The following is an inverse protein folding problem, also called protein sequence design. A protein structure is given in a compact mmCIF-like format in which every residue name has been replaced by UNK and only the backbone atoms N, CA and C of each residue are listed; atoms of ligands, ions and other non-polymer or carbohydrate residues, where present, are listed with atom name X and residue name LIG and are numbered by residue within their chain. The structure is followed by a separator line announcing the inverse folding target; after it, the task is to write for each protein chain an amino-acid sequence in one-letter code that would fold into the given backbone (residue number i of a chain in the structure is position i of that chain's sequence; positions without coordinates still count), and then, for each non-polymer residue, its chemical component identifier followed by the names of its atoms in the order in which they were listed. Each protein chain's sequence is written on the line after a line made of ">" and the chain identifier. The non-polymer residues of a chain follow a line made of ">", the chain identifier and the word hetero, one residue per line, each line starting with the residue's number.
data_IF_543818477246
#
_entry.id   IF_543818477246
#
_cell.length_a   1.000
_cell.length_b   1.000
_cell.length_c   1.000
_cell.angle_alpha   90.00
_cell.angle_beta   90.00
_cell.angle_gamma   90.00
#
_symmetry.space_group_name_H-M   'P 1'
#
loop_
_entity.id
_entity.type
_entity.pdbx_description
1 polymer ?
#
# COMPACT_ATOMS: atom_id res chain seq x y z
N UNK A 1 10.15 17.47 14.51
CA UNK A 1 10.90 17.58 12.87
C UNK A 1 9.62 16.79 11.64
N UNK A 2 9.11 17.30 11.25
CA UNK A 2 8.47 16.47 10.18
C UNK A 2 9.03 15.34 9.36
N UNK A 3 8.91 14.08 9.75
CA UNK A 3 10.07 13.29 8.30
C UNK A 3 9.26 13.43 7.29
N UNK A 4 10.03 13.82 6.05
CA UNK A 4 9.27 13.93 4.73
C UNK A 4 9.86 12.51 4.12
N UNK A 5 8.71 11.62 3.55
CA UNK A 5 9.25 10.36 3.30
C UNK A 5 8.95 10.46 1.75
N UNK A 6 10.23 10.17 1.39
CA UNK A 6 10.34 10.10 -0.19
C UNK A 6 10.37 9.08 -0.99
N UNK A 7 9.03 9.12 -1.97
CA UNK A 7 9.20 7.30 -2.61
C UNK A 7 9.88 7.42 -3.73
N UNK A 8 10.59 6.33 -4.20
CA UNK A 8 11.49 5.91 -5.20
C UNK A 8 10.25 5.72 -6.30
N UNK A 9 10.93 5.65 -7.95
CA UNK A 9 9.81 5.62 -8.92
C UNK A 9 9.69 4.29 -8.66
N UNK A 10 10.78 3.27 -8.29
CA UNK A 10 10.61 1.91 -8.25
C UNK A 10 9.30 1.65 -7.37
N UNK A 11 9.55 1.78 -6.27
CA UNK A 11 8.35 1.77 -5.16
C UNK A 11 6.85 2.35 -6.09
N UNK A 12 7.00 3.11 -6.14
CA UNK A 12 5.76 3.65 -7.21
C UNK A 12 5.21 2.75 -8.50
N UNK A 13 6.38 2.49 -9.10
CA UNK A 13 5.70 1.30 -10.64
C UNK A 13 5.44 -0.22 -9.44
N UNK A 14 5.87 -0.56 -8.34
CA UNK A 14 4.89 -1.38 -7.67
C UNK A 14 3.81 -1.19 -6.85
N UNK A 15 3.59 -0.46 -6.59
CA UNK A 15 2.34 -0.05 -6.00
C UNK A 15 1.08 0.65 -7.17
N UNK A 16 1.54 0.79 -7.96
CA UNK A 16 0.77 0.69 -9.39
C UNK A 16 0.31 -0.51 -9.83
N UNK A 17 1.33 -1.26 -10.03
CA UNK A 17 1.06 -2.68 -10.20
C UNK A 17 0.18 -3.48 -9.04
N UNK A 18 0.55 -3.36 -7.88
CA UNK A 18 -0.45 -4.09 -6.93
C UNK A 18 -1.28 -3.52 -7.13
N UNK A 19 -2.01 -2.22 -7.34
CA UNK A 19 -3.44 -1.55 -7.22
C UNK A 19 -4.69 -1.91 -8.16
N UNK A 20 -3.28 -2.37 -9.68
CA UNK A 20 -4.60 -2.79 -10.51
C UNK A 20 -4.54 -3.84 -10.81
N UNK A 21 -3.98 -4.93 -9.74
CA UNK A 21 -4.26 -6.41 -10.20
C UNK A 21 -5.13 -6.32 -8.38
N UNK A 22 -5.64 -5.46 -7.76
CA UNK A 22 -5.92 -5.48 -6.36
C UNK A 22 -7.79 -5.12 -6.44
N UNK A 23 -8.34 -6.08 -5.90
CA UNK A 23 -9.66 -5.64 -6.09
C UNK A 23 -10.42 -5.11 -4.56
N UNK A 24 -9.44 -5.47 -3.83
CA UNK A 24 -9.60 -4.68 -2.22
C UNK A 24 -10.01 -2.95 -2.43
N UNK A 25 -11.03 -2.30 -2.67
CA UNK A 25 -11.37 -1.02 -2.54
C UNK A 25 -10.67 -0.26 -1.05
N UNK A 26 -10.66 -1.10 0.09
CA UNK A 26 -9.87 -0.17 1.16
C UNK A 26 -8.54 -0.19 1.22
N UNK A 27 -7.95 -1.82 0.31
CA UNK A 27 -6.54 -1.25 -0.09
C UNK A 27 -5.86 -0.65 -1.23
N UNK A 28 -7.14 -0.04 -2.30
CA UNK A 28 -6.73 0.98 -3.06
C UNK A 28 -6.65 2.05 -3.28
N UNK A 29 -7.32 2.87 -2.02
CA UNK A 29 -7.68 3.67 -0.95
C UNK A 29 -5.96 3.85 -0.68
N UNK A 30 -5.78 2.82 0.42
CA UNK A 30 -4.54 2.85 0.98
C UNK A 30 -3.23 3.32 -0.46
N UNK A 31 -3.39 2.31 -0.73
CA UNK A 31 -2.27 3.02 -2.16
C UNK A 31 -2.51 3.81 -2.84
N UNK A 32 -3.60 4.05 -3.27
CA UNK A 32 -3.61 5.55 -3.43
C UNK A 32 -2.95 6.70 -3.05
N UNK A 33 -3.30 7.01 -1.79
CA UNK A 33 -2.03 7.57 -0.90
C UNK A 33 -0.79 8.04 -1.00
N UNK A 34 -0.38 6.63 -1.17
CA UNK A 34 1.42 6.46 -1.41
C UNK A 34 1.39 6.75 -3.10
N UNK A 35 1.08 6.43 -3.80
CA UNK A 35 0.45 7.54 -5.12
C UNK A 35 0.54 9.15 -5.47
N UNK A 36 -0.17 9.58 -5.14
CA UNK A 36 -0.70 11.18 -4.76
C UNK A 36 0.81 11.59 -4.08
N UNK A 37 1.27 10.87 -3.02
CA UNK A 37 2.32 11.52 -2.21
C UNK A 37 3.74 11.47 -3.30
N UNK A 38 4.09 10.47 -3.94
CA UNK A 38 4.86 10.88 -4.95
C UNK A 38 4.29 11.78 -6.42
N UNK A 39 3.45 12.09 -6.39
CA UNK A 39 2.90 13.01 -7.32
C UNK A 39 3.08 14.62 -6.63
N UNK A 40 3.68 14.35 -5.66
CA UNK A 40 3.79 16.12 -4.85
C UNK A 40 2.31 16.38 -4.06
N UNK A 41 1.40 15.66 -4.05
CA UNK A 41 0.71 16.15 -3.38
C UNK A 41 0.87 15.99 -1.64
N UNK A 42 0.28 17.24 -0.95
CA UNK A 42 0.38 17.63 0.68
C UNK A 42 -0.49 16.48 1.08
N UNK A 43 -0.17 16.29 2.75
CA UNK A 43 -0.78 15.35 3.64
C UNK A 43 -2.69 15.67 3.45
N UNK A 44 -2.74 17.30 3.98
CA UNK A 44 -4.07 17.80 3.68
C UNK A 44 -4.92 17.44 2.31
N UNK A 45 -4.09 17.89 1.29
CA UNK A 45 -4.80 17.88 -0.16
C UNK A 45 -5.07 16.22 -0.05
N UNK A 46 -4.20 14.98 0.26
CA UNK A 46 -4.12 13.67 0.21
C UNK A 46 -5.57 13.13 1.28
N UNK A 47 -5.62 13.99 2.34
CA UNK A 47 -6.36 13.59 3.15
C UNK A 47 -7.84 14.04 2.56
N UNK A 48 -8.30 15.05 1.98
CA UNK A 48 -9.78 15.71 1.39
C UNK A 48 -10.10 14.58 0.10
N UNK A 49 -8.87 13.88 -1.02
CA UNK A 49 -8.97 13.56 -2.02
C UNK A 49 -9.69 12.35 -1.63
N UNK A 50 -9.25 11.60 -0.44
CA UNK A 50 -9.22 10.46 -0.28
C UNK A 50 -10.34 10.20 0.58
N UNK A 51 -10.40 11.02 1.29
CA UNK A 51 -11.82 11.52 2.53
C UNK A 51 -11.76 10.80 4.18
N UNK A 52 -9.55 10.69 4.46
CA UNK A 52 -9.03 10.15 5.67
C UNK A 52 -8.62 11.65 6.50
N UNK A 53 -8.46 11.44 7.43
CA UNK A 53 -7.56 12.39 8.50
C UNK A 53 -6.31 12.65 8.05
N UNK A 54 -5.36 13.52 8.67
CA UNK A 54 -4.18 13.95 7.87
C UNK A 54 -3.38 13.32 8.77
N UNK A 55 -3.33 12.96 9.78
CA UNK A 55 -2.48 12.52 10.63
C UNK A 55 -2.85 10.75 10.39
N UNK A 56 -3.90 10.34 9.35
CA UNK A 56 -3.73 9.26 9.19
C UNK A 56 -3.10 8.88 8.01
N UNK A 57 -3.07 9.50 7.07
CA UNK A 57 -2.28 10.27 5.67
C UNK A 57 -0.93 9.94 6.15
N UNK A 58 -0.14 10.30 6.95
CA UNK A 58 1.01 10.36 7.58
C UNK A 58 1.64 9.33 8.23
N UNK A 59 0.92 8.22 9.15
CA UNK A 59 1.02 7.62 9.69
C UNK A 59 0.63 6.23 8.31
N UNK A 60 0.17 6.54 7.36
CA UNK A 60 -0.22 5.34 6.74
C UNK A 60 1.62 5.84 5.63
N UNK A 61 2.17 6.62 5.33
CA UNK A 61 3.28 6.85 4.57
C UNK A 61 4.51 6.47 5.28
N UNK A 62 4.63 6.42 7.29
CA UNK A 62 5.38 6.11 8.27
C UNK A 62 4.95 4.27 7.64
N UNK A 63 4.18 3.86 8.31
CA UNK A 63 4.23 2.49 8.06
C UNK A 63 4.81 2.07 7.05
N UNK A 64 4.05 2.36 5.49
CA UNK A 64 4.72 1.96 4.29
C UNK A 64 6.58 2.04 4.59
N UNK A 65 6.79 2.93 4.96
CA UNK A 65 8.26 3.18 4.83
C UNK A 65 9.32 2.46 5.71
N UNK A 66 8.47 2.50 7.12
CA UNK A 66 8.89 1.43 8.48
C UNK A 66 8.53 0.22 7.72
N UNK A 67 7.91 -0.59 7.30
CA UNK A 67 7.61 -2.28 7.15
C UNK A 67 7.32 -2.56 5.41
N UNK A 68 8.09 -1.40 4.82
CA UNK A 68 8.19 -2.00 3.08
C UNK A 68 6.18 -2.51 2.49
N UNK A 69 6.41 -2.41 1.07
CA UNK A 69 4.95 -2.85 0.64
C UNK A 69 4.07 -3.89 0.86
N UNK A 70 5.18 -5.06 1.40
CA UNK A 70 4.85 -6.52 1.60
C UNK A 70 3.57 -6.49 2.50
N UNK A 71 3.99 -6.03 4.13
CA UNK A 71 3.64 -5.53 5.09
C UNK A 71 2.15 -4.92 5.08
N UNK A 72 2.42 -3.94 4.37
CA UNK A 72 1.19 -2.30 4.08
C UNK A 72 0.35 -3.03 3.18
N UNK A 73 0.48 -4.27 2.56
CA UNK A 73 -0.67 -4.85 1.96
C UNK A 73 -1.17 -5.94 2.26
N UNK A 74 -0.64 -6.55 3.61
CA UNK A 74 -1.27 -8.05 4.34
C UNK A 74 -2.31 -7.32 5.10
N UNK A 75 -3.48 -7.74 4.64
CA UNK A 75 -4.77 -7.82 5.09
C UNK A 75 -4.54 -8.65 6.83
N UNK A 76 -4.14 -7.09 7.87
CA UNK A 76 -4.38 -8.23 9.53
C UNK A 76 -6.14 -8.13 9.45
N UNK A 77 -6.58 -9.38 9.05
CA UNK A 77 -7.87 -9.72 9.35
C UNK A 77 -7.46 -10.30 11.11
N UNK A 78 -7.14 -9.90 12.41
CA UNK A 78 -7.39 -10.36 13.26
C UNK A 78 -8.78 -10.33 14.18
N UNK A 79 -9.81 -11.46 13.44
CA UNK A 79 -11.06 -11.74 13.93
C UNK A 79 -11.09 -13.49 14.18
N UNK A 80 -11.49 -13.54 15.60
CA UNK A 80 -11.08 -15.19 15.82
C UNK A 80 -12.37 -15.99 15.02
N UNK A 81 -11.62 -16.54 13.49
CA UNK A 81 -12.61 -17.66 13.12
C UNK A 81 -11.81 -18.61 11.85
N UNK A 82 -10.99 -19.27 12.58
CA UNK A 82 -10.41 -20.50 11.70
C UNK A 82 -11.12 -21.43 10.30
N UNK A 83 -12.32 -20.70 10.43
CA UNK A 83 -13.43 -21.63 9.40
C UNK A 83 -13.30 -21.41 7.74
N UNK A 84 -13.50 -20.23 7.99
CA UNK A 84 -13.68 -19.42 6.60
C UNK A 84 -12.69 -19.24 5.45
N UNK A 85 -11.34 -19.87 4.98
CA UNK A 85 -11.01 -19.82 4.13
C UNK A 85 -11.21 -19.22 2.76
N UNK A 86 -10.92 -17.54 2.88
CA UNK A 86 -10.61 -17.11 1.49
C UNK A 86 -8.96 -16.67 1.48
N UNK A 87 -7.80 -17.80 1.90
CA UNK A 87 -6.83 -17.73 1.49
C UNK A 87 -6.62 -17.60 0.13
N UNK A 88 -6.75 -16.76 -0.73
CA UNK A 88 -6.07 -16.53 -2.50
C UNK A 88 -6.30 -15.31 -2.75
N UNK A 89 -5.49 -14.77 -2.63
CA UNK A 89 -4.86 -13.15 -3.12
C UNK A 89 -3.82 -12.48 -2.71
N UNK A 90 -2.74 -13.25 -2.06
CA UNK A 90 -2.12 -12.44 -1.41
C UNK A 90 -0.45 -13.42 -1.77
N UNK A 91 -0.33 -14.26 -1.50
CA UNK A 91 0.91 -14.94 -2.21
C UNK A 91 1.07 -15.20 -3.65
N UNK A 92 -0.01 -15.54 -4.35
CA UNK A 92 -0.02 -15.32 -5.57
C UNK A 92 0.61 -14.06 -5.98
N UNK A 93 -0.18 -12.87 -6.03
CA UNK A 93 0.40 -11.84 -7.00
C UNK A 93 1.65 -11.38 -6.05
N UNK A 94 2.03 -11.10 -5.17
CA UNK A 94 3.60 -11.11 -4.56
C UNK A 94 4.27 -12.13 -5.30
N UNK A 95 4.62 -12.98 -5.13
CA UNK A 95 4.93 -14.75 -5.59
C UNK A 95 5.53 -14.43 -7.13
N UNK A 96 3.78 -14.33 -8.04
CA UNK A 96 4.66 -13.81 -9.31
C UNK A 96 5.52 -13.00 -9.40
N UNK A 97 5.28 -11.89 -9.25
CA UNK A 97 6.02 -10.72 -8.91
C UNK A 97 7.81 -10.72 -8.72
N UNK A 98 7.74 -11.31 -7.64
CA UNK A 98 8.91 -11.41 -6.82
C UNK A 98 10.20 -12.48 -7.77
N UNK A 99 9.33 -13.80 -8.24
CA UNK A 99 10.18 -14.61 -9.58
C UNK A 99 10.53 -13.67 -11.00
N UNK A 100 9.40 -12.24 -11.00
CA UNK A 100 9.87 -12.00 -12.54
C UNK A 100 11.19 -11.35 -12.25
N UNK A 101 11.23 -10.44 -11.16
CA UNK A 101 13.03 -9.49 -10.69
C UNK A 101 14.04 -9.82 -10.64
N UNK A 102 14.03 -11.34 -10.34
CA UNK A 102 15.34 -11.95 -10.04
C UNK A 102 16.04 -12.68 -11.59
N UNK A 103 15.16 -12.19 -12.76
CA UNK A 103 15.88 -12.98 -14.27
C UNK A 103 16.25 -11.60 -14.85
N UNK A 104 16.49 -10.25 -14.53
CA UNK A 104 17.64 -8.88 -15.23
C UNK A 104 18.66 -8.91 -14.35
#
# INVERSE_FOLDING_TARGET
>A
MRKIYEINEQEYKQVEEIRKANNNKTLDKKLRVITLRFQGYKNVEIAEIIEYTPNYVATLLRRFKEKGLEEYCKNNYKGANHRLRSSQYFGHIFGIFFLKNIKN
#
